data_IF_289128102735
#
_entry.id   IF_289128102735
#
_cell.length_a   1.000
_cell.length_b   1.000
_cell.length_c   1.000
_cell.angle_alpha   90.00
_cell.angle_beta   90.00
_cell.angle_gamma   90.00
#
_symmetry.space_group_name_H-M   'P 1'
#
loop_
_entity.id
_entity.type
_entity.pdbx_description
1 polymer ?
#
# COMPACT_ATOMS: atom_id res chain seq x y z
N UNK A 1 -6.47 7.78 -12.97
CA UNK A 1 -6.20 9.01 -12.86
C UNK A 1 -4.61 9.19 -12.90
N UNK A 2 -4.52 10.19 -13.52
CA UNK A 2 -2.75 10.43 -13.92
C UNK A 2 -2.08 12.05 -13.86
N UNK A 3 -1.15 11.74 -13.61
CA UNK A 3 -0.35 13.11 -13.73
C UNK A 3 -1.05 14.20 -12.54
N UNK A 4 -1.68 13.69 -11.72
CA UNK A 4 -1.70 14.62 -9.99
C UNK A 4 -0.52 14.59 -9.18
N UNK A 5 -0.81 15.96 -8.94
CA UNK A 5 0.90 16.46 -8.28
C UNK A 5 0.63 15.86 -6.53
N UNK A 6 0.14 15.13 -6.48
CA UNK A 6 -0.58 14.26 -5.07
C UNK A 6 -0.57 12.83 -5.27
N UNK A 7 -1.89 12.89 -4.88
CA UNK A 7 -2.64 11.36 -4.61
C UNK A 7 -3.70 11.34 -6.78
N UNK A 8 -4.07 10.19 -6.53
CA UNK A 8 -4.87 9.22 -7.94
C UNK A 8 -5.99 9.46 -7.64
N UNK A 9 -6.65 8.67 -6.49
CA UNK A 9 -7.88 8.72 -5.79
C UNK A 9 -7.35 8.81 -4.47
N UNK A 10 -8.54 9.53 -3.78
CA UNK A 10 -7.98 9.55 -2.46
C UNK A 10 -9.44 9.89 -1.41
N UNK A 11 -10.00 8.55 -1.20
CA UNK A 11 -11.20 9.37 -0.39
C UNK A 11 -10.67 9.17 0.82
N UNK A 12 -11.07 10.37 1.84
CA UNK A 12 -10.75 10.99 2.75
C UNK A 12 -11.90 10.91 3.96
N UNK A 13 -11.36 10.78 4.85
CA UNK A 13 -12.26 10.43 6.49
C UNK A 13 -13.73 11.26 6.97
N UNK A 14 -14.37 11.30 7.25
CA UNK A 14 -14.44 9.05 7.43
C UNK A 14 -15.54 8.94 5.59
N UNK A 15 -14.94 7.89 5.54
CA UNK A 15 -16.17 7.49 3.61
C UNK A 15 -16.45 5.99 4.39
N UNK A 16 -17.47 6.04 3.71
CA UNK A 16 -18.08 4.56 3.88
C UNK A 16 -18.66 3.78 2.60
N UNK A 17 -18.00 2.26 2.70
CA UNK A 17 -18.99 1.59 1.85
C UNK A 17 -18.43 2.05 0.64
N UNK A 18 -17.07 2.54 0.33
CA UNK A 18 -16.81 2.56 -1.05
C UNK A 18 -16.44 1.61 -2.00
N UNK A 19 -17.03 2.11 -3.37
CA UNK A 19 -16.55 1.05 -4.40
C UNK A 19 -15.31 1.49 -5.45
N UNK A 20 -14.18 1.02 -5.76
CA UNK A 20 -13.43 1.38 -6.51
C UNK A 20 -12.94 0.42 -7.49
N UNK A 21 -13.09 0.15 -8.62
CA UNK A 21 -12.91 -0.75 -9.63
C UNK A 21 -12.88 -0.26 -11.06
N UNK A 22 -11.72 -1.76 -11.48
CA UNK A 22 -11.48 -1.83 -13.31
C UNK A 22 -11.29 -0.31 -13.61
N UNK A 23 -10.34 0.73 -12.09
CA UNK A 23 -9.47 1.90 -12.44
C UNK A 23 -8.01 1.97 -12.28
N UNK A 24 -7.35 2.44 -13.23
CA UNK A 24 -6.02 2.66 -13.19
C UNK A 24 -5.44 4.00 -12.82
N UNK A 25 -4.31 3.77 -12.06
CA UNK A 25 -3.68 5.63 -11.53
C UNK A 25 -2.51 5.18 -11.21
N UNK A 26 -2.37 6.49 -11.82
CA UNK A 26 -0.36 6.25 -12.44
C UNK A 26 0.30 7.76 -12.36
N UNK A 27 1.31 7.87 -12.80
CA UNK A 27 2.30 9.23 -12.64
C UNK A 27 1.92 9.96 -12.09
N UNK A 28 1.49 9.83 -10.61
CA UNK A 28 1.23 10.78 -9.42
C UNK A 28 2.17 10.52 -8.63
N UNK A 29 1.79 12.06 -8.39
CA UNK A 29 3.17 12.69 -7.38
C UNK A 29 3.15 11.86 -6.03
N UNK A 30 2.10 11.04 -5.61
CA UNK A 30 2.15 10.60 -4.12
C UNK A 30 1.67 9.04 -4.59
N UNK A 31 0.64 8.41 -3.91
CA UNK A 31 -0.07 7.11 -4.24
C UNK A 31 -1.27 7.15 -5.20
N UNK A 32 -1.03 6.15 -5.80
CA UNK A 32 -2.26 6.07 -7.16
C UNK A 32 -3.56 5.85 -6.24
N UNK A 33 -3.72 5.23 -5.29
CA UNK A 33 -4.85 4.81 -4.84
C UNK A 33 -4.72 4.68 -3.48
N UNK A 34 -5.70 5.92 -2.51
CA UNK A 34 -5.79 6.14 -1.13
C UNK A 34 -7.03 5.39 -0.28
N UNK A 35 -7.12 4.57 0.88
CA UNK A 35 -8.09 4.42 1.72
C UNK A 35 -7.96 5.34 3.06
N UNK A 36 -8.07 6.31 3.46
CA UNK A 36 -7.94 7.59 4.94
C UNK A 36 -8.74 7.24 5.42
N UNK A 37 -9.21 6.49 6.34
CA UNK A 37 -10.46 6.26 7.13
C UNK A 37 -11.24 5.64 6.36
N UNK A 38 -11.33 4.52 5.80
CA UNK A 38 -12.32 4.26 5.01
C UNK A 38 -12.88 3.18 5.72
N UNK A 39 -14.56 2.79 6.32
CA UNK A 39 -15.14 1.78 6.64
C UNK A 39 -16.03 0.88 5.78
N UNK A 40 -15.90 -0.20 5.88
CA UNK A 40 -16.17 -0.99 4.83
C UNK A 40 -15.94 -1.11 3.14
N UNK A 41 -15.64 -1.14 2.11
CA UNK A 41 -15.74 -0.81 0.67
C UNK A 41 -15.50 -2.23 -0.03
N UNK A 42 -15.06 -2.25 -1.17
CA UNK A 42 -14.16 -2.95 -2.45
C UNK A 42 -13.09 -2.26 -3.45
N UNK A 43 -12.22 -2.65 -3.49
CA UNK A 43 -10.97 -2.21 -3.89
C UNK A 43 -10.54 -2.88 -5.26
N UNK A 44 -11.26 -3.06 -6.48
CA UNK A 44 -11.02 -4.67 -7.33
C UNK A 44 -11.19 -4.34 -8.72
N UNK A 45 -9.77 -5.02 -8.82
CA UNK A 45 -9.45 -5.12 -10.72
C UNK A 45 -9.10 -3.57 -10.84
N UNK A 46 -8.21 -3.28 -9.64
CA UNK A 46 -7.45 -1.42 -10.22
C UNK A 46 -5.72 -2.07 -10.41
N UNK A 47 -5.56 -0.90 -11.11
CA UNK A 47 -3.62 -1.33 -11.74
C UNK A 47 -3.51 0.38 -11.11
N UNK A 48 -2.46 0.08 -10.29
CA UNK A 48 -1.79 1.37 -9.92
C UNK A 48 -0.07 1.40 -10.31
N UNK A 49 0.64 2.16 -10.77
CA UNK A 49 2.08 2.19 -11.20
C UNK A 49 2.32 3.06 -11.61
N UNK A 50 4.23 3.45 -11.71
CA UNK A 50 4.88 4.74 -11.78
C UNK A 50 4.31 5.44 -11.31
N UNK A 51 3.88 5.34 -10.12
CA UNK A 51 3.22 6.82 -8.85
C UNK A 51 4.68 7.08 -8.02
N UNK A 52 4.87 8.11 -7.83
CA UNK A 52 5.96 8.37 -7.38
C UNK A 52 6.44 7.76 -5.88
N UNK A 53 5.51 7.69 -5.02
CA UNK A 53 5.35 6.65 -3.44
C UNK A 53 4.86 5.65 -3.95
N UNK A 54 3.83 4.76 -3.35
CA UNK A 54 3.03 3.92 -3.16
C UNK A 54 1.76 3.75 -4.36
N UNK A 55 1.97 2.42 -5.13
CA UNK A 55 0.67 1.68 -5.85
C UNK A 55 -0.76 2.04 -5.21
N UNK A 56 -0.65 1.43 -3.76
CA UNK A 56 -2.10 1.56 -2.55
C UNK A 56 -1.60 1.76 -1.34
N UNK A 57 -2.35 2.80 -1.02
CA UNK A 57 -2.17 3.23 0.94
C UNK A 57 -3.07 3.22 1.63
N UNK A 58 -3.44 2.16 2.04
CA UNK A 58 -4.17 2.04 3.45
C UNK A 58 -4.20 2.54 4.47
N UNK A 59 -4.68 3.57 4.81
CA UNK A 59 -3.91 4.25 6.11
C UNK A 59 -5.29 4.97 6.76
N UNK A 60 -5.07 5.78 8.36
CA UNK A 60 -5.70 5.84 9.54
C UNK A 60 -6.37 4.86 9.80
N UNK A 61 -8.08 4.94 10.35
CA UNK A 61 -9.02 4.45 10.76
C UNK A 61 -9.72 3.20 10.04
N UNK A 62 -9.08 2.90 8.83
CA UNK A 62 -9.19 2.19 7.42
C UNK A 62 -9.84 0.80 8.27
N UNK A 63 -11.04 0.18 8.02
CA UNK A 63 -11.51 -0.96 8.70
C UNK A 63 -12.48 -1.77 7.64
N UNK A 64 -12.52 -3.04 7.11
CA UNK A 64 -13.40 -3.91 6.84
C UNK A 64 -13.67 -3.11 5.50
N UNK A 65 -12.34 -3.59 5.03
CA UNK A 65 -12.14 -3.33 3.21
C UNK A 65 -11.05 -4.12 2.13
N UNK A 66 -12.12 -4.92 1.62
CA UNK A 66 -11.47 -5.90 0.54
C UNK A 66 -10.86 -5.24 -0.45
N UNK A 67 -9.38 -5.90 -0.54
CA UNK A 67 -8.70 -5.46 -2.19
C UNK A 67 -8.70 -6.86 -2.85
N UNK A 68 -9.35 -6.93 -3.89
CA UNK A 68 -9.66 -7.82 -4.59
C UNK A 68 -8.72 -7.72 -5.68
N UNK A 69 -8.03 -8.86 -6.51
CA UNK A 69 -7.30 -8.68 -8.03
C UNK A 69 -6.97 -7.43 -8.51
N UNK A 70 -5.93 -6.70 -7.16
CA UNK A 70 -5.75 -5.40 -7.99
C UNK A 70 -3.50 -5.61 -8.16
N UNK A 71 -3.69 -4.58 -9.15
CA UNK A 71 -2.13 -4.57 -9.63
C UNK A 71 -1.42 -3.40 -9.23
N UNK A 72 0.44 -4.33 -8.75
CA UNK A 72 0.55 -2.98 -7.89
C UNK A 72 2.02 -2.88 -8.91
N UNK A 73 2.50 -2.12 -9.66
CA UNK A 73 4.00 -2.25 -9.94
C UNK A 73 4.83 -0.73 -10.35
N UNK A 74 6.26 -0.72 -10.81
CA UNK A 74 6.39 0.51 -10.71
C UNK A 74 6.59 1.55 -9.73
N UNK A 75 5.80 1.29 -8.51
CA UNK A 75 5.71 2.64 -7.94
C UNK A 75 7.02 3.01 -6.89
N UNK A 76 7.32 3.88 -6.32
CA UNK A 76 8.26 4.31 -5.14
C UNK A 76 9.54 4.49 -5.58
N UNK A 77 9.55 5.05 -6.95
CA UNK A 77 10.83 5.24 -7.52
C UNK A 77 11.40 6.29 -7.89
N UNK A 78 10.27 7.60 -7.44
CA UNK A 78 10.76 9.23 -7.00
C UNK A 78 10.15 9.77 -5.70
N UNK A 79 9.84 9.09 -5.01
CA UNK A 79 9.49 10.20 -4.03
C UNK A 79 10.15 10.31 -2.83
N UNK A 80 10.47 11.20 -2.90
CA UNK A 80 11.49 12.55 -2.36
C UNK A 80 10.95 12.82 -0.32
N UNK A 81 11.29 12.07 0.35
CA UNK A 81 11.14 12.89 1.65
C UNK A 81 13.02 13.47 2.84
N UNK A 82 12.82 15.01 2.65
CA UNK A 82 13.57 15.62 3.41
C UNK A 82 15.19 15.78 2.99
N UNK A 83 14.88 15.29 1.12
CA UNK A 83 15.90 15.62 0.33
C UNK A 83 16.53 13.98 0.39
N UNK A 84 16.28 13.37 0.70
CA UNK A 84 16.66 11.70 0.19
C UNK A 84 14.96 11.12 -0.30
N UNK A 85 15.37 9.89 -1.30
CA UNK A 85 14.40 9.02 -1.95
C UNK A 85 14.46 8.44 -0.58
N UNK A 86 12.70 8.35 0.07
CA UNK A 86 11.97 7.85 1.06
C UNK A 86 11.37 6.68 -0.16
N UNK A 87 11.04 6.69 -1.26
CA UNK A 87 10.21 5.61 -2.14
C UNK A 87 9.21 5.07 -1.51
N UNK A 88 8.44 3.72 -1.88
CA UNK A 88 7.61 3.35 -1.59
C UNK A 88 7.14 1.87 -2.32
N UNK A 89 5.79 1.29 -1.49
CA UNK A 89 5.58 -0.06 -1.43
C UNK A 89 4.51 -0.35 -2.52
N UNK A 90 4.25 -1.28 -3.06
CA UNK A 90 3.11 -1.66 -3.87
C UNK A 90 2.05 -1.65 -3.42
N UNK A 91 1.86 -1.98 -2.38
CA UNK A 91 0.46 -1.69 -1.10
C UNK A 91 1.60 -1.27 0.08
N UNK A 92 0.86 -0.73 1.11
CA UNK A 92 1.17 -0.48 2.23
C UNK A 92 -0.07 -0.48 2.94
N UNK A 93 -0.57 -1.07 4.06
CA UNK A 93 -1.17 -0.93 5.19
C UNK A 93 -0.80 -0.46 6.60
N UNK A 94 -0.99 0.59 6.96
CA UNK A 94 -0.23 1.16 8.03
C UNK A 94 -1.32 2.72 9.15
N UNK A 95 -1.07 2.44 9.74
CA UNK A 95 -2.02 3.83 10.74
C UNK A 95 -1.61 5.07 10.14
N UNK A 96 -1.75 6.37 10.63
CA UNK A 96 -1.60 7.58 10.96
C UNK A 96 -0.51 7.72 11.81
N UNK A 97 0.11 8.68 11.89
CA UNK A 97 0.78 9.62 12.90
C UNK A 97 0.42 10.63 13.50
N UNK A 98 -1.18 11.17 13.84
CA UNK A 98 -1.54 12.19 14.36
C UNK A 98 -3.10 11.27 14.75
N UNK A 99 -3.63 11.34 15.90
CA UNK A 99 -4.55 10.72 16.49
C UNK A 99 -5.63 11.90 15.96
N UNK A 100 -7.06 10.91 15.90
CA UNK A 100 -8.02 12.24 15.46
C UNK A 100 -8.79 13.08 17.08
N UNK A 101 -9.11 13.99 16.47
CA UNK A 101 -9.45 14.80 16.93
C UNK A 101 -10.46 14.32 18.17
N UNK A 102 -9.81 15.01 19.47
CA UNK A 102 -10.54 14.72 21.10
C UNK A 102 -9.87 13.07 21.42
N UNK A 103 -9.29 12.40 20.40
CA UNK A 103 -8.45 11.52 21.14
C UNK A 103 -6.64 11.49 21.43
N UNK A 104 -6.11 10.63 22.15
CA UNK A 104 -4.77 10.63 22.27
C UNK A 104 -4.03 9.21 21.60
N UNK A 105 -5.03 8.49 21.07
CA UNK A 105 -4.96 7.02 20.58
C UNK A 105 -5.08 7.11 18.84
N UNK A 106 -3.66 6.59 18.60
CA UNK A 106 -3.54 6.50 17.24
C UNK A 106 -4.22 5.12 17.18
N UNK A 107 -5.32 4.84 16.12
CA UNK A 107 -6.16 3.99 16.12
C UNK A 107 -5.05 2.79 15.01
N UNK A 108 -5.52 1.95 15.32
CA UNK A 108 -4.89 0.42 13.99
C UNK A 108 -5.51 0.58 12.82
N UNK A 109 -4.93 0.30 11.34
CA UNK A 109 -6.03 -0.32 10.86
C UNK A 109 -6.17 -1.65 10.71
N UNK A 110 -7.38 -1.81 10.27
CA UNK A 110 -7.87 -3.33 10.90
C UNK A 110 -8.62 -4.10 9.69
N UNK A 111 -8.68 -5.21 9.90
CA UNK A 111 -9.71 -5.91 8.88
C UNK A 111 -9.90 -5.83 7.84
N UNK A 112 -8.44 -5.98 6.98
CA UNK A 112 -8.19 -6.28 5.49
C UNK A 112 -8.16 -7.35 4.70
N UNK A 113 -8.98 -7.40 3.66
CA UNK A 113 -8.35 -8.43 3.03
C UNK A 113 -7.72 -8.29 1.73
N UNK A 114 -6.72 -9.13 1.32
CA UNK A 114 -5.80 -8.86 0.14
C UNK A 114 -6.11 -10.53 -0.15
N UNK A 115 -6.93 -10.44 -2.13
CA UNK A 115 -6.89 -11.50 -2.59
C UNK A 115 -6.59 -11.20 -4.10
N UNK A 116 -6.23 -11.84 -4.73
CA UNK A 116 -5.44 -12.31 -6.11
C UNK A 116 -4.45 -10.89 -6.16
N UNK A 117 -4.23 -10.96 -7.63
CA UNK A 117 -3.36 -10.19 -8.11
C UNK A 117 -2.20 -9.81 -8.07
N UNK A 118 -1.40 -9.00 -8.10
CA UNK A 118 0.40 -8.72 -8.17
C UNK A 118 1.05 -6.96 -7.87
N UNK A 119 1.71 -7.72 -6.99
CA UNK A 119 2.70 -6.72 -6.37
C UNK A 119 4.14 -6.62 -6.79
N UNK A 120 4.73 -6.17 -7.57
CA UNK A 120 5.76 -6.47 -8.43
C UNK A 120 6.40 -5.55 -8.67
N UNK A 121 8.24 -5.16 -8.77
CA UNK A 121 9.26 -4.32 -9.27
C UNK A 121 8.92 -2.72 -8.43
N UNK A 122 8.73 -2.95 -7.40
CA UNK A 122 8.09 -1.61 -6.75
C UNK A 122 9.61 -1.38 -6.08
N UNK A 123 9.37 0.27 -5.45
CA UNK A 123 10.97 0.83 -5.25
C UNK A 123 11.03 0.55 -3.47
N UNK A 124 10.05 -0.15 -3.08
CA UNK A 124 10.23 -0.89 -1.41
C UNK A 124 9.81 -1.92 -1.76
N UNK A 125 9.17 -2.50 -0.78
CA UNK A 125 8.20 -3.96 -0.31
C UNK A 125 6.96 -3.73 -1.52
N UNK A 126 7.12 -5.07 -1.78
CA UNK A 126 5.26 -5.35 -2.65
C UNK A 126 4.39 -5.12 -1.56
N UNK A 127 3.97 -5.60 -0.46
CA UNK A 127 3.30 -5.43 0.56
C UNK A 127 3.90 -5.20 2.16
N UNK A 128 3.76 -3.74 2.74
CA UNK A 128 4.07 -3.49 3.78
C UNK A 128 2.56 -3.45 4.95
N UNK A 129 2.80 -4.56 5.57
CA UNK A 129 1.82 -4.37 6.75
C UNK A 129 2.34 -3.43 7.72
N UNK A 130 1.99 -2.67 8.48
CA UNK A 130 2.54 -1.94 9.68
C UNK A 130 1.77 -0.93 10.50
N UNK A 131 1.88 -1.50 11.64
CA UNK A 131 0.91 -1.02 12.79
C UNK A 131 -0.17 -1.21 12.91
N UNK A 132 -0.79 -2.66 12.11
CA UNK A 132 -1.99 -3.05 11.93
C UNK A 132 -2.64 -4.31 12.61
N UNK A 133 -3.85 -4.45 12.11
CA UNK A 133 -3.98 -5.95 12.94
C UNK A 133 -5.19 -6.23 11.96
N UNK A 134 -5.52 -7.94 12.44
CA UNK A 134 -6.27 -8.68 11.60
C UNK A 134 -6.07 -8.59 9.95
N UNK A 135 -4.83 -9.00 9.63
CA UNK A 135 -5.03 -8.50 7.97
C UNK A 135 -4.39 -10.01 7.42
N UNK A 136 -5.41 -9.97 6.03
CA UNK A 136 -5.31 -11.50 5.56
C UNK A 136 -4.51 -11.41 4.11
N UNK A 137 -3.75 -11.91 3.52
CA UNK A 137 -2.93 -11.59 2.42
C UNK A 137 -3.16 -13.27 1.91
N UNK A 138 -3.84 -13.15 0.75
CA UNK A 138 -4.12 -14.30 0.23
C UNK A 138 -3.68 -14.11 -1.37
N UNK A 139 -3.44 -15.89 -2.06
CA UNK A 139 -3.44 -15.68 -3.51
C UNK A 139 -3.03 -14.81 -4.24
N UNK A 140 -1.45 -14.14 -4.15
CA UNK A 140 -1.21 -13.02 -4.56
C UNK A 140 -0.01 -13.18 -5.17
N UNK A 141 0.68 -12.65 -6.65
CA UNK A 141 2.03 -13.29 -6.76
C UNK A 141 3.08 -12.05 -5.84
N UNK A 142 3.56 -11.64 -6.13
CA UNK A 142 4.92 -11.11 -5.67
C UNK A 142 6.35 -11.26 -5.73
N UNK A 143 6.87 -10.37 -6.92
CA UNK A 143 8.20 -10.69 -7.46
C UNK A 143 8.78 -9.36 -7.48
N UNK A 144 10.14 -9.10 -7.68
CA UNK A 144 11.26 -8.37 -8.29
C UNK A 144 11.33 -6.60 -7.60
N UNK A 145 10.82 -7.00 -6.23
CA UNK A 145 10.23 -5.93 -5.52
C UNK A 145 11.96 -5.46 -4.80
N UNK A 146 12.41 -4.09 -4.62
CA UNK A 146 13.75 -3.80 -4.16
C UNK A 146 13.82 -4.29 -3.14
N UNK A 147 12.82 -4.62 -2.35
CA UNK A 147 12.94 -4.58 -0.77
C UNK A 147 11.95 -6.15 -0.36
N UNK A 148 12.05 -6.61 0.57
CA UNK A 148 10.85 -7.94 1.24
C UNK A 148 10.17 -8.02 0.25
N UNK A 149 9.20 -9.30 -0.74
CA UNK A 149 7.73 -9.45 -0.88
C UNK A 149 6.94 -8.89 0.05
N UNK A 150 7.05 -9.10 1.48
CA UNK A 150 6.04 -8.83 2.44
C UNK A 150 6.86 -8.62 3.53
N UNK A 151 6.23 -7.46 3.74
CA UNK A 151 6.90 -7.11 5.57
C UNK A 151 5.95 -6.76 6.44
N UNK A 152 6.39 -7.37 7.43
CA UNK A 152 5.25 -6.89 8.98
C UNK A 152 5.92 -6.35 9.75
N UNK A 153 5.82 -5.48 10.40
CA UNK A 153 6.15 -4.49 11.40
C UNK A 153 5.01 -4.14 12.19
N UNK A 154 5.47 -4.51 13.91
CA UNK A 154 4.17 -3.81 14.86
C UNK A 154 3.11 -3.94 15.18
N UNK A 155 3.08 -5.55 13.92
CA UNK A 155 1.32 -6.01 13.35
C UNK A 155 1.41 -6.90 14.28
N UNK A 156 -0.17 -7.54 14.63
CA UNK A 156 -0.94 -8.86 15.36
C UNK A 156 -2.28 -8.97 14.20
N UNK A 157 -1.88 -10.34 14.31
CA UNK A 157 -3.16 -11.19 13.51
C UNK A 157 -2.88 -11.35 11.83
N UNK A 158 -1.89 -11.33 11.34
CA UNK A 158 -1.35 -10.80 10.08
C UNK A 158 -1.60 -13.00 9.66
N UNK A 159 -1.85 -12.93 8.53
CA UNK A 159 -2.33 -13.97 7.95
C UNK A 159 -1.86 -14.27 6.16
N UNK A 160 -0.46 -14.71 5.83
CA UNK A 160 -0.08 -14.88 4.32
C UNK A 160 -0.01 -16.16 4.13
N UNK A 161 -0.59 -16.31 3.20
CA UNK A 161 -1.30 -17.93 2.99
C UNK A 161 -1.62 -18.37 1.16
N UNK A 162 -1.04 -19.42 0.50
CA UNK A 162 -1.52 -19.62 -0.81
C UNK A 162 -0.86 -18.89 -1.77
N UNK A 163 0.37 -17.80 -1.35
CA UNK A 163 0.88 -16.77 -2.02
C UNK A 163 2.23 -16.93 -2.93
N UNK A 164 2.42 -16.73 -4.27
CA UNK A 164 3.76 -16.53 -4.55
C UNK A 164 4.48 -15.58 -4.28
N UNK A 165 5.60 -16.00 -3.56
CA UNK A 165 7.25 -14.65 -3.07
C UNK A 165 8.36 -14.81 -3.64
N UNK A 166 8.32 -14.38 -4.92
CA UNK A 166 10.22 -14.85 -5.22
C UNK A 166 10.61 -13.88 -6.02
N UNK A 167 11.96 -13.95 -5.35
CA UNK A 167 12.73 -12.94 -6.72
C UNK A 167 12.57 -11.49 -5.92
N UNK A 168 12.65 -11.26 -5.27
CA UNK A 168 12.48 -9.88 -3.81
C UNK A 168 13.93 -9.21 -3.49
N UNK A 169 13.72 -8.58 -2.78
CA UNK A 169 15.26 -7.81 -2.24
C UNK A 169 16.36 -7.46 -3.34
N UNK A 170 15.72 -7.26 -4.34
CA UNK A 170 16.31 -6.74 -5.02
C UNK A 170 17.74 -5.32 -5.43
N UNK A 171 17.07 -4.61 -4.14
CA UNK A 171 18.26 -3.80 -3.81
C UNK A 171 19.30 -3.98 -3.56
N UNK A 172 20.48 -4.11 -4.19
CA UNK A 172 21.78 -4.00 -3.81
C UNK A 172 22.63 -4.27 -1.85
N UNK A 173 23.10 -5.54 -1.92
CA UNK A 173 23.77 -5.19 -0.74
C UNK A 173 24.98 -4.01 -0.95
N UNK A 174 25.02 -3.08 -0.12
CA UNK A 174 26.41 -2.40 -0.11
C UNK A 174 25.88 -1.26 -1.06
N UNK A 175 24.97 -0.66 -1.75
CA UNK A 175 24.68 0.51 -2.12
C UNK A 175 23.76 0.98 -1.51
N UNK A 176 24.83 1.83 0.13
CA UNK A 176 23.58 3.34 0.03
C UNK A 176 23.40 4.16 -1.15
N UNK A 177 22.70 3.82 -1.95
CA UNK A 177 21.90 4.81 -3.11
C UNK A 177 21.67 5.53 -1.59
N UNK A 178 22.61 6.91 -1.46
CA UNK A 178 21.72 7.88 -1.45
C UNK A 178 20.82 8.45 -2.56
N UNK A 179 19.87 8.13 -2.51
CA UNK A 179 18.98 8.23 -3.53
C UNK A 179 18.02 10.04 -2.57
#
# INVERSE_FOLDING_TARGET
MMNCTAYGINPHEVTHNLTIMNSESHNNGLDGFVADAVVGGLYENNIAYDNDRHGFNIQNETTNLVLKDNEAYGNGYLYMYQGALAGGAGLTIQRGNIPPAGSTEIPWVSDIEISGGSYHDNGKEGILVKLSEQITITDVDIYGNERQGVKIEGSTDVTVQDSRISNNSQELDGNTKSW
#
